data_IF_649283634117
#
_entry.id   IF_649283634117
#
_cell.length_a   1.000
_cell.length_b   1.000
_cell.length_c   1.000
_cell.angle_alpha   90.00
_cell.angle_beta   90.00
_cell.angle_gamma   90.00
#
_symmetry.space_group_name_H-M   'P 1'
#
loop_
_entity.id
_entity.type
_entity.pdbx_description
1 polymer ?
#
# COMPACT_ATOMS: atom_id res chain seq x y z
N UNK A 1 -5.81 22.59 7.96
CA UNK A 1 -4.32 22.62 7.41
C UNK A 1 -2.92 22.95 8.53
N UNK A 2 -2.86 23.04 9.20
CA UNK A 2 -1.56 22.85 10.56
C UNK A 2 -1.23 22.37 10.77
N UNK A 3 -2.69 21.00 11.40
CA UNK A 3 -2.28 19.89 11.47
C UNK A 3 -1.73 18.96 10.77
N UNK A 4 -2.75 18.82 9.56
CA UNK A 4 -1.81 17.59 8.18
C UNK A 4 -0.63 18.28 7.64
N UNK A 5 -0.15 19.29 7.86
CA UNK A 5 1.34 19.65 8.32
C UNK A 5 2.23 18.95 9.41
N UNK A 6 1.92 19.24 10.36
CA UNK A 6 2.33 18.78 11.79
C UNK A 6 2.20 17.08 11.42
N UNK A 7 1.76 16.35 11.02
CA UNK A 7 1.66 15.04 10.84
C UNK A 7 2.12 14.33 9.99
N UNK A 8 2.42 14.92 8.88
CA UNK A 8 3.24 15.01 7.43
C UNK A 8 4.77 15.12 8.15
N UNK A 9 5.11 16.00 8.68
CA UNK A 9 6.23 16.38 9.85
C UNK A 9 6.94 15.37 10.33
N UNK A 10 5.74 14.71 11.34
CA UNK A 10 6.19 13.86 12.23
C UNK A 10 6.05 12.54 11.59
N UNK A 11 5.33 12.35 10.65
CA UNK A 11 5.87 10.73 9.67
C UNK A 11 7.06 10.80 8.99
N UNK A 12 7.26 12.19 8.37
CA UNK A 12 8.75 12.08 8.06
C UNK A 12 10.00 12.12 8.76
N UNK A 13 9.50 12.92 9.72
CA UNK A 13 11.19 12.44 11.08
C UNK A 13 10.81 11.47 11.84
N UNK A 14 9.79 10.49 11.80
CA UNK A 14 9.65 9.48 12.81
C UNK A 14 10.13 8.21 11.38
N UNK A 15 10.18 8.70 10.12
CA UNK A 15 10.65 7.57 8.81
C UNK A 15 11.94 6.99 8.79
N UNK A 16 12.07 5.75 7.89
CA UNK A 16 13.78 5.59 8.10
C UNK A 16 14.30 6.52 7.60
N UNK A 17 14.24 7.17 6.88
CA UNK A 17 14.72 8.17 6.18
C UNK A 17 15.10 9.69 6.91
N UNK A 18 14.63 9.30 8.41
CA UNK A 18 14.82 10.87 9.31
C UNK A 18 16.31 11.78 8.92
N UNK A 19 17.16 11.26 8.86
CA UNK A 19 18.46 11.96 8.57
C UNK A 19 18.46 12.75 7.37
N UNK A 20 17.79 12.49 6.60
CA UNK A 20 17.55 13.26 4.91
C UNK A 20 16.76 14.17 5.68
N UNK A 21 15.72 14.03 6.16
CA UNK A 21 14.96 15.22 6.45
C UNK A 21 15.47 16.46 7.27
N UNK A 22 16.15 16.05 8.59
CA UNK A 22 16.77 16.50 9.28
C UNK A 22 17.85 17.35 8.88
N UNK A 23 18.71 16.58 8.02
CA UNK A 23 19.87 17.79 6.89
C UNK A 23 19.00 18.55 6.23
N UNK A 24 17.95 18.30 5.07
CA UNK A 24 16.83 19.22 4.56
C UNK A 24 16.65 20.44 5.68
N UNK A 25 16.20 20.55 6.27
CA UNK A 25 15.58 21.18 7.73
C UNK A 25 17.17 22.06 7.97
N UNK A 26 18.26 21.07 8.60
CA UNK A 26 19.72 21.99 8.91
C UNK A 26 20.04 23.33 7.58
N UNK A 27 19.45 23.00 6.66
CA UNK A 27 19.14 24.05 5.84
C UNK A 27 18.64 25.05 4.91
N UNK A 28 17.32 25.08 6.19
CA UNK A 28 16.60 26.17 5.78
C UNK A 28 16.68 27.38 6.79
N UNK A 29 16.00 28.31 5.67
CA UNK A 29 16.39 30.24 6.84
C UNK A 29 16.26 29.92 8.65
N UNK A 30 16.54 30.33 9.04
CA UNK A 30 16.88 30.08 10.69
C UNK A 30 15.74 30.45 11.40
N UNK A 31 14.57 31.54 10.64
CA UNK A 31 13.15 31.61 11.17
C UNK A 31 12.18 30.35 11.17
N UNK A 32 12.59 29.28 9.95
CA UNK A 32 11.59 28.69 9.71
C UNK A 32 12.31 27.57 10.01
N UNK A 33 13.19 27.41 10.42
CA UNK A 33 14.08 26.39 11.57
C UNK A 33 14.12 26.29 12.85
N UNK A 34 13.02 27.31 13.54
CA UNK A 34 12.75 27.64 15.00
C UNK A 34 11.10 27.52 14.76
N UNK A 35 10.35 27.60 13.98
CA UNK A 35 9.09 27.19 14.22
C UNK A 35 9.03 25.82 13.71
N UNK A 36 9.70 25.21 12.62
CA UNK A 36 9.55 23.67 12.34
C UNK A 36 9.88 23.00 13.73
N UNK A 37 10.98 23.83 14.39
CA UNK A 37 11.40 22.87 15.53
C UNK A 37 9.94 22.66 16.58
N UNK A 38 10.11 24.16 16.96
CA UNK A 38 8.52 24.23 18.12
C UNK A 38 7.24 23.39 17.67
N UNK A 39 7.29 23.06 15.73
CA UNK A 39 5.90 22.35 15.37
C UNK A 39 6.42 20.75 15.97
N UNK A 40 7.69 20.27 15.78
CA UNK A 40 8.14 18.76 16.28
C UNK A 40 7.94 18.76 17.20
N UNK A 41 8.38 19.76 18.26
CA UNK A 41 8.55 19.52 19.58
C UNK A 41 6.90 19.16 20.21
N UNK A 42 6.37 20.08 19.66
CA UNK A 42 4.55 19.89 20.08
C UNK A 42 3.87 18.76 19.62
N UNK A 43 4.18 17.93 18.72
CA UNK A 43 3.82 16.96 17.96
C UNK A 43 4.33 15.55 18.80
N UNK A 44 5.23 15.69 19.18
CA UNK A 44 6.84 14.77 19.89
C UNK A 44 6.83 14.37 21.54
N UNK A 45 6.14 15.74 22.06
CA UNK A 45 6.03 16.17 23.64
C UNK A 45 4.93 15.66 23.90
N UNK A 46 4.05 15.67 23.62
CA UNK A 46 2.70 15.95 23.91
C UNK A 46 1.85 14.55 24.04
N UNK A 47 2.32 14.27 24.90
CA UNK A 47 1.36 13.08 25.81
C UNK A 47 -0.25 12.98 26.15
N UNK A 48 -1.04 14.23 25.34
CA UNK A 48 -2.18 14.70 25.63
C UNK A 48 -3.28 13.53 24.95
N UNK A 49 -4.37 13.31 24.87
CA UNK A 49 -5.33 12.47 24.28
C UNK A 49 -6.32 12.96 22.90
N UNK A 50 -5.60 14.34 22.74
CA UNK A 50 -5.84 14.95 21.37
C UNK A 50 -4.63 14.89 20.33
N UNK A 51 -3.88 14.12 20.46
CA UNK A 51 -2.81 13.78 19.61
C UNK A 51 -3.08 13.33 18.58
N UNK A 52 -2.71 13.61 17.05
CA UNK A 52 -2.76 12.95 16.11
C UNK A 52 -2.27 11.62 15.72
N UNK A 53 -1.16 11.48 16.73
CA UNK A 53 0.05 11.02 16.73
C UNK A 53 0.08 9.52 17.77
N UNK A 54 -0.28 8.30 16.96
CA UNK A 54 -0.17 6.95 17.87
C UNK A 54 1.02 6.47 18.32
N UNK A 55 1.71 7.24 19.88
CA UNK A 55 2.67 6.97 20.75
C UNK A 55 2.69 5.26 20.83
N UNK A 56 3.16 4.69 20.08
CA UNK A 56 2.87 3.18 19.88
C UNK A 56 3.99 2.76 21.21
N UNK A 57 5.18 3.47 22.46
CA UNK A 57 5.81 3.34 23.15
C UNK A 57 5.10 3.41 24.55
N UNK A 58 4.37 4.59 24.26
CA UNK A 58 2.96 4.37 25.46
C UNK A 58 2.16 3.70 25.49
N UNK A 59 1.87 2.95 23.93
CA UNK A 59 0.83 1.96 24.33
C UNK A 59 1.65 0.30 25.01
N UNK A 60 3.18 0.60 24.52
CA UNK A 60 3.72 -0.94 25.35
C UNK A 60 3.96 -0.50 26.84
N UNK A 61 4.42 0.67 27.33
CA UNK A 61 4.25 0.78 28.27
C UNK A 61 3.71 0.48 29.34
N UNK A 62 2.49 0.34 29.23
CA UNK A 62 1.04 0.49 29.75
C UNK A 62 1.15 -1.20 29.98
N UNK A 63 1.05 -1.86 28.69
CA UNK A 63 1.40 -3.06 28.73
C UNK A 63 2.12 -4.11 29.87
N UNK A 64 3.06 -3.36 30.19
CA UNK A 64 4.34 -3.64 31.41
C UNK A 64 3.82 -3.73 32.43
N UNK A 65 2.30 -2.54 32.91
CA UNK A 65 2.16 -2.33 34.24
C UNK A 65 1.58 -3.39 35.08
N UNK A 66 1.50 -4.46 34.43
CA UNK A 66 0.61 -5.32 35.11
C UNK A 66 1.27 -6.17 36.09
N UNK A 67 2.21 -6.19 37.33
CA UNK A 67 2.35 -7.41 38.73
C UNK A 67 1.01 -8.04 39.34
N UNK A 68 0.40 -8.97 38.37
CA UNK A 68 0.23 -10.53 39.83
C UNK A 68 0.44 -11.85 39.21
N UNK A 69 1.09 -12.82 39.86
CA UNK A 69 1.33 -13.93 39.97
C UNK A 69 0.39 -14.42 40.27
N UNK A 70 -0.83 -15.36 40.12
CA UNK A 70 -2.10 -16.28 40.66
C UNK A 70 -2.76 -17.10 39.77
N UNK A 71 -3.51 -18.30 39.47
CA UNK A 71 -4.49 -18.85 38.81
C UNK A 71 -5.45 -18.17 38.58
N UNK A 72 -6.27 -17.26 38.96
CA UNK A 72 -7.24 -16.13 39.07
C UNK A 72 -6.76 -15.29 37.51
N UNK A 73 -5.44 -15.03 37.25
CA UNK A 73 -5.17 -14.54 36.05
C UNK A 73 -5.60 -14.37 34.75
N UNK A 74 -5.85 -15.48 34.46
CA UNK A 74 -6.24 -16.22 32.67
C UNK A 74 -7.09 -15.24 32.16
N UNK A 75 -8.21 -15.78 33.14
CA UNK A 75 -10.10 -14.84 32.52
C UNK A 75 -9.38 -13.09 32.43
N UNK A 76 -8.94 -12.81 33.41
CA UNK A 76 -9.18 -11.83 33.81
C UNK A 76 -8.06 -11.05 32.32
N UNK A 77 -7.21 -11.58 32.33
CA UNK A 77 -5.95 -10.94 31.19
C UNK A 77 -6.09 -11.31 30.10
N UNK A 78 -7.34 -12.41 29.42
CA UNK A 78 -8.14 -12.10 28.03
C UNK A 78 -9.00 -11.09 28.18
N UNK A 79 -9.63 -10.36 29.34
CA UNK A 79 -10.66 -9.15 29.66
C UNK A 79 -9.94 -8.32 29.01
N UNK A 80 -8.66 -8.09 29.92
CA UNK A 80 -7.94 -6.99 29.47
C UNK A 80 -7.55 -6.90 28.47
N UNK A 81 -7.01 -7.93 27.51
CA UNK A 81 -6.75 -7.85 26.08
C UNK A 81 -7.43 -7.07 25.42
N UNK A 82 -8.86 -8.27 25.53
CA UNK A 82 -10.31 -8.05 24.72
C UNK A 82 -10.41 -6.55 24.58
N UNK A 83 -10.16 -5.58 26.11
CA UNK A 83 -10.24 -4.73 26.20
C UNK A 83 -9.48 -3.25 25.60
N UNK A 84 -7.97 -3.61 25.50
CA UNK A 84 -7.18 -2.95 25.06
C UNK A 84 -7.07 -3.24 23.38
N UNK A 85 -7.39 -4.58 23.16
CA UNK A 85 -7.84 -4.44 21.21
C UNK A 85 -8.91 -3.54 20.70
N UNK A 86 -10.32 -3.30 21.81
CA UNK A 86 -11.25 -2.98 21.61
C UNK A 86 -10.82 -1.05 21.29
N UNK A 87 -9.69 -0.96 22.29
CA UNK A 87 -9.32 0.63 22.35
C UNK A 87 -8.69 1.10 21.27
N UNK A 88 -7.45 -0.04 20.97
CA UNK A 88 -6.40 -0.16 20.14
C UNK A 88 -7.40 0.42 18.51
N UNK A 89 -8.34 -0.45 18.54
CA UNK A 89 -9.69 -0.52 17.26
C UNK A 89 -10.02 1.00 17.22
N UNK A 90 -11.02 1.41 18.10
CA UNK A 90 -11.16 2.93 18.66
C UNK A 90 -10.31 4.04 18.09
N UNK A 91 -9.17 3.66 18.64
CA UNK A 91 -8.23 5.04 18.06
C UNK A 91 -7.57 4.69 16.69
N UNK A 92 -8.07 3.66 16.30
CA UNK A 92 -7.21 3.56 14.26
C UNK A 92 -8.40 3.72 13.71
N UNK A 93 -9.56 3.80 14.19
CA UNK A 93 -10.95 4.41 13.59
C UNK A 93 -11.16 5.73 13.61
N UNK A 94 -10.70 6.52 14.73
CA UNK A 94 -10.90 8.05 14.58
C UNK A 94 -9.61 8.52 13.75
N UNK A 95 -8.63 7.88 13.96
CA UNK A 95 -7.19 8.43 13.01
C UNK A 95 -7.33 7.59 11.61
N UNK A 96 -8.24 6.69 11.04
CA UNK A 96 -8.88 7.17 9.96
C UNK A 96 -9.84 7.84 9.18
N UNK A 97 -11.09 8.13 10.68
CA UNK A 97 -11.67 9.29 9.68
C UNK A 97 -11.20 10.72 10.09
N UNK A 98 -9.98 10.85 10.60
CA UNK A 98 -9.51 12.06 10.35
C UNK A 98 -8.40 12.04 9.56
N UNK A 99 -7.76 11.34 8.83
CA UNK A 99 -7.13 11.03 7.24
C UNK A 99 -8.30 11.57 6.92
N UNK A 100 -9.09 10.36 6.29
CA UNK A 100 -10.00 10.77 5.39
C UNK A 100 -10.78 11.92 5.42
N UNK A 101 -11.19 12.93 6.43
CA UNK A 101 -11.56 14.52 6.26
C UNK A 101 -10.80 15.03 5.80
N UNK A 102 -9.05 14.72 6.13
CA UNK A 102 -8.16 15.68 5.64
C UNK A 102 -7.98 15.26 3.89
N UNK A 103 -8.49 14.32 3.60
CA UNK A 103 -8.20 13.87 2.47
C UNK A 103 -9.06 14.27 1.64
N UNK A 104 -10.45 14.70 2.14
CA UNK A 104 -10.93 15.42 1.75
C UNK A 104 -11.14 16.93 1.32
N UNK A 105 -10.85 17.85 2.60
CA UNK A 105 -10.34 18.92 2.52
C UNK A 105 -9.32 19.01 1.16
N UNK A 106 -7.99 18.07 1.49
CA UNK A 106 -7.05 18.57 0.16
C UNK A 106 -8.25 18.18 -1.17
N UNK A 107 -8.68 17.50 -1.32
CA UNK A 107 -9.63 16.99 -2.27
C UNK A 107 -10.74 19.10 -3.04
N UNK A 108 -10.83 19.13 -2.27
CA UNK A 108 -11.60 20.77 -2.11
C UNK A 108 -11.07 21.64 -2.23
N UNK A 109 -9.42 22.01 -1.86
CA UNK A 109 -8.91 22.80 -1.90
C UNK A 109 -8.01 22.51 -3.38
N UNK A 110 -8.06 21.48 -4.33
CA UNK A 110 -7.39 20.84 -5.16
C UNK A 110 -8.53 21.19 -6.11
N UNK A 111 -9.73 21.24 -6.32
CA UNK A 111 -10.86 21.50 -7.22
C UNK A 111 -10.94 23.26 -7.01
N UNK A 112 -11.05 23.89 -5.89
CA UNK A 112 -10.97 25.56 -5.70
C UNK A 112 -9.85 26.02 -6.78
N UNK A 113 -8.42 24.97 -6.51
CA UNK A 113 -7.47 25.60 -7.57
C UNK A 113 -7.55 25.47 -9.43
N UNK A 114 -8.09 24.61 -9.91
CA UNK A 114 -8.65 24.22 -11.17
C UNK A 114 -9.61 24.83 -11.32
N UNK A 115 -10.68 25.62 -10.41
CA UNK A 115 -11.57 26.94 -10.59
C UNK A 115 -11.01 28.33 -11.25
N UNK A 116 -10.33 28.25 -10.45
CA UNK A 116 -9.78 29.95 -10.33
C UNK A 116 -8.31 29.55 -11.58
N UNK A 117 -8.03 28.58 -12.69
CA UNK A 117 -7.20 28.48 -13.78
C UNK A 117 -7.78 29.04 -14.85
N UNK A 118 -9.29 28.50 -14.51
CA UNK A 118 -10.23 29.00 -15.89
C UNK A 118 -10.39 30.42 -16.65
N UNK A 119 -10.08 31.06 -15.54
CA UNK A 119 -9.98 32.94 -15.91
C UNK A 119 -8.70 33.12 -16.31
N UNK A 120 -7.72 32.55 -16.97
CA UNK A 120 -6.39 32.95 -17.07
C UNK A 120 -5.61 32.29 -17.47
N UNK A 121 -5.19 32.31 -19.00
CA UNK A 121 -4.12 31.71 -19.78
C UNK A 121 -4.36 30.70 -20.95
N UNK A 122 -4.95 31.35 -22.01
CA UNK A 122 -4.27 30.24 -23.04
C UNK A 122 -2.78 29.75 -23.45
N UNK A 123 -2.08 28.99 -23.50
CA UNK A 123 -1.11 28.80 -24.31
C UNK A 123 -0.35 27.33 -24.00
N UNK A 124 -0.46 26.67 -25.29
CA UNK A 124 0.30 25.45 -26.34
C UNK A 124 0.59 24.59 -25.27
N UNK A 125 -0.70 23.46 -26.24
CA UNK A 125 -0.64 22.32 -26.02
C UNK A 125 0.51 21.91 -27.28
N UNK A 126 1.63 21.06 -26.55
CA UNK A 126 2.75 20.62 -28.14
C UNK A 126 1.90 19.37 -28.34
N UNK A 127 1.42 19.49 -29.44
CA UNK A 127 1.43 18.25 -30.50
C UNK A 127 3.23 17.76 -31.24
N UNK A 128 3.20 16.31 -31.20
CA UNK A 128 4.26 15.90 -32.03
C UNK A 128 4.29 16.00 -33.36
N UNK A 129 5.38 16.97 -33.92
CA UNK A 129 6.02 16.49 -35.37
C UNK A 129 7.32 16.04 -35.40
N UNK A 130 7.08 15.38 -36.15
CA UNK A 130 8.15 14.78 -36.87
C UNK A 130 8.34 16.08 -38.15
N UNK A 131 9.80 16.00 -38.02
CA UNK A 131 10.32 17.43 -39.25
C UNK A 131 12.21 16.64 -39.41
N UNK A 132 12.20 16.05 -40.32
CA UNK A 132 13.47 15.61 -41.02
C UNK A 132 13.52 17.23 -41.42
N UNK A 133 14.24 18.14 -41.28
CA UNK A 133 15.10 19.54 -42.10
C UNK A 133 16.49 18.85 -42.73
N UNK A 134 16.62 18.56 -43.42
CA UNK A 134 18.00 18.75 -44.53
C UNK A 134 17.51 20.39 -45.02
N UNK A 135 18.79 21.02 -44.61
CA UNK A 135 18.42 22.39 -44.95
C UNK A 135 20.42 23.00 -44.75
N UNK A 136 20.69 22.90 -46.57
CA UNK A 136 21.77 23.59 -46.74
C UNK A 136 22.50 24.88 -45.84
N UNK A 137 23.10 25.32 -45.33
CA UNK A 137 23.35 26.39 -44.91
C UNK A 137 24.04 27.65 -46.12
N UNK A 138 23.30 28.48 -46.38
CA UNK A 138 23.36 29.49 -47.40
C UNK A 138 24.74 30.95 -46.94
N UNK A 139 25.31 30.70 -46.96
CA UNK A 139 26.24 31.87 -46.55
C UNK A 139 26.20 32.93 -47.05
N UNK A 140 25.96 33.94 -46.21
CA UNK A 140 25.61 35.61 -47.10
C UNK A 140 27.20 35.88 -47.50
N UNK A 141 26.85 35.92 -48.98
CA UNK A 141 28.18 37.19 -49.89
C UNK A 141 28.13 38.06 -49.40
N UNK A 142 29.00 38.57 -49.29
CA UNK A 142 29.81 40.36 -49.81
C UNK A 142 30.95 40.60 -49.33
N UNK A 143 31.85 40.89 -50.66
CA UNK A 143 32.77 41.93 -51.01
C UNK A 143 34.19 41.96 -50.41
N UNK A 144 34.24 41.14 -51.60
CA UNK A 144 36.12 41.31 -52.70
C UNK A 144 37.10 41.72 -51.38
N UNK A 145 38.05 40.72 -52.33
CA UNK A 145 39.61 40.66 -52.43
C UNK A 145 40.11 39.48 -53.65
N UNK A 146 39.92 40.02 -55.18
CA UNK A 146 41.20 40.16 -55.92
C UNK A 146 42.76 39.40 -55.81
N UNK A 147 42.62 38.87 -56.78
CA UNK A 147 44.04 38.04 -57.13
C UNK A 147 45.04 37.60 -55.95
N UNK A 148 45.47 36.12 -55.61
CA UNK A 148 46.63 35.61 -55.62
C UNK A 148 46.37 34.33 -55.54
N UNK A 149 47.37 33.54 -55.95
CA UNK A 149 47.32 32.18 -55.59
C UNK A 149 48.65 32.32 -54.54
N UNK A 150 47.95 32.96 -53.35
CA UNK A 150 48.84 32.22 -52.13
C UNK A 150 48.28 31.07 -51.92
N UNK A 151 49.77 30.16 -51.40
CA UNK A 151 49.68 29.34 -50.27
C UNK A 151 48.99 30.20 -48.90
N UNK A 152 47.77 29.49 -48.36
CA UNK A 152 47.80 30.12 -47.08
C UNK A 152 49.23 29.62 -45.83
N UNK A 153 49.60 30.57 -44.93
CA UNK A 153 50.48 30.47 -44.12
C UNK A 153 50.45 29.57 -43.32
N UNK A 154 51.61 28.55 -42.93
CA UNK A 154 51.52 27.37 -42.48
C UNK A 154 50.48 27.69 -40.81
N UNK A 155 49.68 26.66 -40.47
CA UNK A 155 49.09 27.28 -39.40
C UNK A 155 50.15 27.66 -37.99
N UNK A 156 49.72 28.51 -37.42
CA UNK A 156 50.78 29.06 -36.37
C UNK A 156 50.51 28.29 -35.26
N UNK A 157 51.26 28.41 -34.48
CA UNK A 157 51.20 26.77 -33.45
C UNK A 157 50.70 27.11 -32.54
N UNK A 158 49.96 28.21 -32.29
CA UNK A 158 48.55 28.03 -31.23
C UNK A 158 46.95 27.71 -32.10
N UNK A 159 47.30 27.80 -33.45
CA UNK A 159 45.92 27.50 -34.30
C UNK A 159 46.36 25.63 -34.60
N UNK A 160 47.15 25.07 -34.80
CA UNK A 160 47.59 23.40 -34.01
C UNK A 160 47.02 23.20 -32.76
N UNK A 161 47.58 24.20 -31.75
CA UNK A 161 47.00 23.86 -30.23
C UNK A 161 45.68 24.04 -30.25
N UNK A 162 45.08 24.72 -30.69
CA UNK A 162 43.71 24.91 -30.66
C UNK A 162 42.87 23.80 -31.51
N UNK A 163 43.35 23.54 -32.56
CA UNK A 163 42.87 22.22 -33.36
C UNK A 163 42.80 21.00 -33.01
N UNK A 164 44.06 20.76 -31.76
CA UNK A 164 44.00 20.00 -30.68
C UNK A 164 43.35 19.72 -29.96
N UNK A 165 42.96 20.70 -29.35
CA UNK A 165 41.51 21.17 -27.85
C UNK A 165 40.60 20.94 -28.47
N UNK A 166 40.09 21.43 -29.98
CA UNK A 166 38.75 21.36 -30.50
C UNK A 166 38.34 19.68 -30.76
N UNK A 167 39.54 18.90 -31.36
CA UNK A 167 39.84 17.57 -31.66
C UNK A 167 39.24 16.62 -29.95
N UNK A 168 39.60 17.35 -29.35
CA UNK A 168 39.87 16.72 -27.32
C UNK A 168 38.08 17.15 -27.29
N UNK A 169 37.64 18.17 -27.36
CA UNK A 169 36.43 18.60 -26.93
C UNK A 169 35.27 17.70 -27.76
N UNK A 170 36.09 17.46 -29.03
CA UNK A 170 34.67 16.65 -29.88
C UNK A 170 34.67 15.51 -29.31
N UNK A 171 36.01 14.76 -29.01
CA UNK A 171 36.18 13.48 -28.16
C UNK A 171 35.48 13.41 -27.24
N UNK A 172 35.27 14.26 -26.58
CA UNK A 172 34.47 14.25 -25.22
C UNK A 172 32.88 14.24 -25.44
N UNK A 173 32.39 14.98 -26.44
CA UNK A 173 30.87 15.08 -27.12
C UNK A 173 31.06 14.25 -27.49
N UNK A 174 31.23 13.24 -28.07
CA UNK A 174 31.08 12.16 -28.25
C UNK A 174 30.93 10.89 -27.40
N UNK A 175 32.04 10.67 -26.76
CA UNK A 175 31.69 9.87 -25.23
C UNK A 175 30.54 10.34 -24.49
N UNK A 176 30.54 11.41 -24.09
CA UNK A 176 28.85 11.85 -23.61
C UNK A 176 27.67 11.38 -23.95
N UNK A 177 27.92 11.42 -26.02
CA UNK A 177 26.94 10.94 -26.01
C UNK A 177 26.48 9.42 -26.75
N UNK A 178 27.68 8.93 -26.32
CA UNK A 178 27.22 6.99 -26.61
C UNK A 178 27.08 6.83 -24.94
N UNK A 179 27.90 7.45 -23.91
CA UNK A 179 27.37 7.38 -22.36
C UNK A 179 25.49 7.87 -21.76
N UNK A 180 25.27 8.78 -22.94
CA UNK A 180 23.53 9.41 -22.88
C UNK A 180 22.73 7.87 -23.45
N UNK A 181 23.06 7.91 -24.45
CA UNK A 181 22.21 6.74 -25.10
C UNK A 181 22.43 5.29 -24.57
N UNK A 182 23.92 4.88 -23.95
CA UNK A 182 23.60 3.72 -22.78
C UNK A 182 22.27 3.71 -21.98
N UNK A 183 22.37 4.93 -21.17
CA UNK A 183 22.10 5.20 -20.21
C UNK A 183 20.37 5.60 -20.16
N UNK A 184 19.91 5.76 -21.69
CA UNK A 184 18.61 5.46 -21.97
C UNK A 184 18.11 4.47 -22.49
N UNK A 185 19.20 3.64 -23.30
CA UNK A 185 19.01 2.08 -23.23
C UNK A 185 18.22 1.26 -21.87
N UNK A 186 19.69 1.47 -21.12
CA UNK A 186 19.61 0.80 -19.56
C UNK A 186 18.04 1.63 -18.95
N UNK A 187 17.76 3.00 -19.13
CA UNK A 187 16.42 3.01 -17.91
C UNK A 187 14.76 3.09 -18.96
N UNK A 188 14.72 2.59 -20.18
CA UNK A 188 14.51 1.70 -21.30
C UNK A 188 14.00 0.25 -20.79
N UNK A 189 14.94 -0.40 -20.66
CA UNK A 189 15.22 -1.47 -20.04
C UNK A 189 14.25 -1.95 -18.56
N UNK A 190 14.84 -0.97 -17.81
CA UNK A 190 14.74 -1.07 -16.24
C UNK A 190 13.05 -0.34 -16.02
N UNK A 191 12.65 0.74 -16.95
CA UNK A 191 10.97 0.88 -17.33
C UNK A 191 10.18 -0.31 -17.63
N UNK A 192 10.61 -1.26 -18.56
CA UNK A 192 9.38 -2.09 -19.13
C UNK A 192 9.86 -3.20 -18.03
N UNK A 193 10.87 -3.43 -17.04
CA UNK A 193 10.33 -4.36 -16.18
C UNK A 193 9.72 -3.82 -14.78
N UNK A 194 9.68 -2.59 -14.74
CA UNK A 194 8.94 -2.10 -14.05
C UNK A 194 7.23 -2.10 -14.38
N UNK A 195 6.95 -2.25 -15.85
CA UNK A 195 5.66 -2.56 -16.40
C UNK A 195 5.24 -3.81 -15.93
N UNK A 196 6.26 -4.47 -16.26
CA UNK A 196 6.24 -6.13 -16.26
C UNK A 196 5.86 -6.59 -14.83
N UNK A 197 6.48 -6.12 -14.00
CA UNK A 197 6.04 -6.10 -12.26
C UNK A 197 4.59 -5.48 -11.98
N UNK A 198 4.62 -4.79 -12.64
CA UNK A 198 3.22 -3.96 -12.73
C UNK A 198 1.95 -4.88 -12.56
N UNK A 199 1.84 -5.31 -13.74
CA UNK A 199 1.14 -6.51 -14.40
C UNK A 199 0.82 -7.48 -13.95
N UNK A 200 1.89 -8.40 -13.38
CA UNK A 200 2.41 -9.52 -12.21
C UNK A 200 1.76 -9.22 -11.19
N UNK A 201 1.48 -8.11 -10.39
CA UNK A 201 0.80 -7.12 -9.44
C UNK A 201 -0.29 -7.66 -9.59
N UNK A 202 -0.67 -7.07 -10.53
CA UNK A 202 -2.13 -6.88 -10.84
C UNK A 202 -3.05 -8.58 -10.91
N UNK A 203 -2.14 -9.55 -11.66
CA UNK A 203 -2.34 -10.58 -11.94
C UNK A 203 -2.64 -11.50 -10.57
N UNK A 204 -1.38 -11.48 -9.71
CA UNK A 204 -1.42 -11.98 -8.08
C UNK A 204 -2.81 -11.31 -7.25
N UNK A 205 -2.77 -10.16 -7.37
CA UNK A 205 -4.12 -9.16 -6.93
C UNK A 205 -5.53 -10.08 -7.26
N UNK A 206 -5.85 -10.33 -8.44
CA UNK A 206 -6.60 -10.70 -9.21
C UNK A 206 -6.78 -12.24 -7.96
N UNK A 207 -5.79 -13.52 -8.38
CA UNK A 207 -5.58 -14.65 -7.88
C UNK A 207 -5.83 -14.68 -6.49
N UNK A 208 -5.29 -14.22 -5.70
CA UNK A 208 -5.90 -13.53 -4.28
C UNK A 208 -6.81 -13.25 -4.19
N UNK A 209 -8.10 -12.30 -4.85
CA UNK A 209 -9.25 -12.63 -4.30
C UNK A 209 -10.01 -13.40 -4.90
N UNK A 210 -10.02 -14.27 -5.98
CA UNK A 210 -10.40 -15.64 -6.60
C UNK A 210 -10.52 -16.63 -5.04
N UNK A 211 -9.07 -16.27 -4.52
CA UNK A 211 -8.87 -17.80 -3.49
C UNK A 211 -9.40 -17.00 -2.39
N UNK A 212 -9.95 -16.16 -1.94
CA UNK A 212 -10.39 -15.63 -1.27
C UNK A 212 -12.17 -15.82 -0.62
N UNK A 213 -12.96 -15.66 -2.65
CA UNK A 213 -13.83 -15.82 -2.71
C UNK A 213 -14.26 -17.75 -2.26
N UNK A 214 -13.12 -18.46 -3.19
CA UNK A 214 -13.46 -20.04 -2.87
C UNK A 214 -13.21 -20.56 -1.04
N UNK A 215 -12.35 -19.84 -0.35
CA UNK A 215 -12.49 -20.04 0.92
C UNK A 215 -13.99 -19.58 1.87
N UNK A 216 -14.25 -18.64 1.07
CA UNK A 216 -15.54 -18.63 1.89
C UNK A 216 -16.67 -19.28 1.81
N UNK A 217 -16.72 -19.84 0.06
CA UNK A 217 -18.04 -20.92 0.09
C UNK A 217 -17.46 -21.91 0.40
N UNK A 218 -15.90 -22.41 0.60
CA UNK A 218 -16.23 -23.69 1.34
C UNK A 218 -15.99 -23.79 2.88
N UNK A 219 -16.22 -22.61 3.31
CA UNK A 219 -16.45 -22.44 4.87
C UNK A 219 -18.55 -22.13 5.20
N UNK A 220 -18.77 -21.76 3.83
CA UNK A 220 -20.13 -22.42 3.88
C UNK A 220 -20.94 -23.49 4.05
N UNK A 221 -19.75 -24.14 3.02
CA UNK A 221 -20.65 -25.81 2.40
C UNK A 221 -20.07 -26.67 4.22
N UNK A 222 -19.13 -25.92 4.66
CA UNK A 222 -18.32 -26.69 6.22
C UNK A 222 -19.64 -26.37 6.88
N UNK A 223 -19.90 -24.82 7.17
CA UNK A 223 -21.84 -25.00 8.10
C UNK A 223 -22.75 -25.84 7.60
N UNK A 224 -22.81 -25.47 6.36
CA UNK A 224 -24.15 -26.97 5.94
C UNK A 224 -23.78 -28.22 6.25
N UNK A 225 -22.70 -28.55 6.20
CA UNK A 225 -22.00 -29.75 6.70
C UNK A 225 -22.44 -30.10 7.91
N UNK A 226 -22.01 -29.23 8.58
CA UNK A 226 -22.18 -29.64 10.46
C UNK A 226 -23.69 -29.70 10.61
N UNK A 227 -24.70 -28.77 10.11
CA UNK A 227 -26.36 -28.81 10.31
C UNK A 227 -26.55 -30.18 10.01
N UNK A 228 -26.38 -30.50 8.83
CA UNK A 228 -27.00 -32.37 8.11
C UNK A 228 -26.05 -33.14 9.15
N UNK A 229 -24.79 -32.96 9.90
CA UNK A 229 -24.40 -33.73 10.40
C UNK A 229 -25.52 -33.82 11.98
N UNK A 230 -25.59 -32.88 12.41
CA UNK A 230 -26.52 -32.75 13.94
C UNK A 230 -27.89 -33.41 13.49
N UNK A 231 -28.35 -33.08 12.11
CA UNK A 231 -29.52 -33.61 11.66
C UNK A 231 -29.59 -35.21 11.37
N UNK A 232 -28.61 -35.69 11.43
CA UNK A 232 -28.28 -36.81 10.79
C UNK A 232 -28.23 -37.75 12.04
N UNK A 233 -27.33 -37.11 13.26
CA UNK A 233 -26.96 -37.69 14.39
C UNK A 233 -28.47 -37.86 15.21
N UNK A 234 -29.38 -36.83 15.10
CA UNK A 234 -30.85 -36.64 15.50
C UNK A 234 -31.51 -38.20 15.04
N UNK A 235 -31.59 -38.21 14.01
CA UNK A 235 -32.60 -39.44 13.36
C UNK A 235 -31.98 -40.83 13.68
N UNK A 236 -30.47 -40.41 13.75
CA UNK A 236 -29.90 -41.89 14.21
C UNK A 236 -30.19 -42.57 15.75
N UNK A 237 -30.48 -41.35 16.32
CA UNK A 237 -30.97 -41.48 17.88
C UNK A 237 -32.71 -41.97 18.08
N UNK A 238 -33.02 -41.25 17.11
CA UNK A 238 -34.88 -41.42 16.97
C UNK A 238 -35.21 -42.77 16.00
N UNK A 239 -34.02 -43.33 15.38
CA UNK A 239 -34.24 -44.75 14.89
C UNK A 239 -33.79 -45.78 16.09
N UNK A 240 -32.50 -45.64 16.93
CA UNK A 240 -32.67 -46.56 17.51
C UNK A 240 -33.59 -46.14 19.24
N UNK A 241 -34.47 -45.78 19.45
CA UNK A 241 -35.51 -45.59 19.60
C UNK A 241 -36.68 -46.06 19.47
N UNK A 242 -37.17 -46.23 17.94
CA UNK A 242 -37.40 -46.64 17.57
C UNK A 242 -37.77 -47.85 17.48
N UNK A 243 -36.56 -48.98 16.82
CA UNK A 243 -36.33 -50.01 17.51
C UNK A 243 -36.34 -50.79 18.79
N UNK A 244 -35.60 -49.90 20.14
CA UNK A 244 -35.95 -50.44 21.37
C UNK A 244 -37.61 -50.43 21.22
N UNK A 245 -38.50 -49.57 20.61
CA UNK A 245 -40.05 -49.25 21.08
C UNK A 245 -40.37 -50.52 20.24
N UNK A 246 -40.14 -50.79 19.43
CA UNK A 246 -40.36 -52.16 18.03
C UNK A 246 -39.64 -53.80 19.01
N UNK A 247 -38.92 -53.63 19.63
CA UNK A 247 -38.42 -54.28 20.71
C UNK A 247 -39.50 -54.99 21.53
N UNK A 248 -40.07 -53.98 22.16
CA UNK A 248 -40.60 -53.85 23.00
C UNK A 248 -42.14 -54.38 22.84
N UNK A 249 -42.31 -53.92 21.93
CA UNK A 249 -43.78 -54.17 21.03
C UNK A 249 -43.88 -55.67 21.13
N UNK A 250 -42.80 -56.25 20.43
CA UNK A 250 -42.45 -57.76 19.93
C UNK A 250 -42.61 -58.21 21.37
N UNK A 251 -41.68 -58.21 22.56
CA UNK A 251 -42.01 -58.44 24.04
C UNK A 251 -43.64 -58.88 24.66
N UNK A 252 -44.38 -57.36 24.52
CA UNK A 252 -45.42 -57.10 24.99
C UNK A 252 -46.89 -58.75 24.26
N UNK A 253 -46.58 -58.41 22.75
CA UNK A 253 -47.65 -59.46 21.91
C UNK A 253 -46.89 -60.98 21.96
N UNK A 254 -45.41 -61.31 22.59
CA UNK A 254 -45.28 -62.12 23.12
C UNK A 254 -46.13 -62.93 24.41
N UNK A 255 -46.34 -61.93 25.83
CA UNK A 255 -46.58 -62.31 26.79
C UNK A 255 -48.47 -62.09 26.62
N UNK A 256 -49.12 -61.10 25.29
CA UNK A 256 -50.21 -61.63 25.36
C UNK A 256 -50.61 -62.74 24.47
N UNK A 257 -50.07 -63.17 23.93
CA UNK A 257 -50.01 -64.56 23.01
C UNK A 257 -49.71 -65.71 23.90
N UNK A 258 -49.17 -65.87 24.61
CA UNK A 258 -48.77 -66.70 26.12
C UNK A 258 -50.01 -66.69 26.94
N UNK A 259 -50.76 -65.73 27.19
CA UNK A 259 -51.78 -65.29 28.17
C UNK A 259 -53.18 -65.78 27.40
N UNK A 260 -52.86 -65.58 26.09
CA UNK A 260 -54.36 -65.94 25.41
C UNK A 260 -54.49 -67.53 24.84
N UNK A 261 -53.05 -68.17 24.84
CA UNK A 261 -53.09 -69.42 25.24
C UNK A 261 -53.62 -70.20 26.09
N UNK A 262 -52.97 -69.85 27.40
CA UNK A 262 -53.13 -70.19 28.82
C UNK A 262 -54.74 -70.53 29.15
N UNK A 263 -54.99 -69.02 28.59
CA UNK A 263 -57.10 -68.92 28.75
C UNK A 263 -57.59 -70.01 27.84
N UNK A 264 -57.16 -69.89 26.51
CA UNK A 264 -57.86 -71.11 25.70
C UNK A 264 -57.59 -72.54 26.22
N UNK A 265 -56.36 -72.65 27.05
CA UNK A 265 -56.42 -73.90 27.60
C UNK A 265 -57.16 -74.05 29.43
N UNK A 266 -57.46 -73.52 30.01
CA UNK A 266 -58.52 -73.39 31.12
C UNK A 266 -59.61 -72.84 30.95
N UNK A 267 -60.15 -72.97 29.49
CA UNK A 267 -61.58 -73.30 29.46
C UNK A 267 -62.27 -74.88 29.06
N UNK A 268 -63.15 -75.11 30.07
CA UNK A 268 -63.77 -76.73 30.20
C UNK A 268 -64.15 -77.18 29.28
#
# INVERSE_FOLDING_TARGET
>A
MQKLLALLLGAAVQSPQRERFIERIKHMRPEIQSELVEEIQRVTNSANTNSPVVNLDSLLAELEQQPSTGEEAIDRAEEGIENNNQRVVALLERVIRERDEYTNELFEMAADMEQEGSSGSSSSGMATASSSCNGDISVPNNAKCISSGARSPSPNALDRHLSVELAAAKGELRKLRNENDEKDEILQEMQDELLQQRIEIGRLQAERLELVKDARAAKDYRDEMDCMQHKLNRLERLEAENEKLRSRLNELDFYKNRVNVSSKLSLP
#
